data_IF_679243862159
#
_entry.id   IF_679243862159
#
_cell.length_a   1.000
_cell.length_b   1.000
_cell.length_c   1.000
_cell.angle_alpha   90.00
_cell.angle_beta   90.00
_cell.angle_gamma   90.00
#
_symmetry.space_group_name_H-M   'P 1'
#
loop_
_entity.id
_entity.type
_entity.pdbx_description
1 polymer ?
#
# COMPACT_ATOMS: atom_id res chain seq x y z
N UNK A 1 11.94 -37.12 5.38
CA UNK A 1 12.88 -36.25 4.06
C UNK A 1 13.79 -37.06 3.86
N UNK A 2 14.22 -37.79 2.53
CA UNK A 2 15.51 -38.41 2.61
C UNK A 2 16.83 -37.01 1.94
N UNK A 3 18.20 -37.50 1.88
CA UNK A 3 19.15 -36.74 1.60
C UNK A 3 18.89 -36.01 0.45
N UNK A 4 18.61 -37.32 -0.62
CA UNK A 4 18.40 -36.88 -1.92
C UNK A 4 17.47 -35.84 -2.27
N UNK A 5 16.24 -35.93 -1.36
CA UNK A 5 15.17 -35.27 -1.46
C UNK A 5 15.37 -33.87 -0.91
N UNK A 6 16.30 -33.90 0.33
CA UNK A 6 16.73 -32.33 0.62
C UNK A 6 17.31 -31.46 -0.73
N UNK A 7 18.53 -32.23 -1.41
CA UNK A 7 19.48 -31.69 -2.17
C UNK A 7 18.83 -30.85 -3.27
N UNK A 8 17.54 -31.56 -3.53
CA UNK A 8 16.35 -31.28 -4.66
C UNK A 8 15.71 -30.42 -4.14
N UNK A 9 15.23 -29.98 -2.72
CA UNK A 9 14.83 -28.83 -1.99
C UNK A 9 15.40 -27.61 -2.21
N UNK A 10 17.08 -27.70 -1.83
CA UNK A 10 17.71 -26.99 -1.68
C UNK A 10 18.01 -26.48 -3.28
N UNK A 11 17.89 -27.38 -4.14
CA UNK A 11 18.68 -26.36 -5.15
C UNK A 11 16.97 -25.95 -5.99
N UNK A 12 15.78 -26.27 -5.69
CA UNK A 12 14.52 -25.68 -5.66
C UNK A 12 14.59 -24.16 -5.24
N UNK A 13 15.39 -23.96 -3.95
CA UNK A 13 14.86 -22.77 -3.25
C UNK A 13 15.61 -22.24 -3.87
N UNK A 14 17.20 -22.38 -4.49
CA UNK A 14 17.82 -21.32 -4.43
C UNK A 14 17.37 -20.90 -5.97
N UNK A 15 17.12 -21.58 -6.77
CA UNK A 15 16.25 -21.30 -8.34
C UNK A 15 15.41 -20.49 -7.71
N UNK A 16 14.44 -20.38 -7.01
CA UNK A 16 13.57 -19.49 -6.42
C UNK A 16 14.52 -18.01 -6.42
N UNK A 17 15.25 -18.13 -5.34
CA UNK A 17 16.24 -17.53 -4.41
C UNK A 17 16.46 -16.51 -5.85
N UNK A 18 17.59 -17.36 -6.63
CA UNK A 18 17.98 -16.50 -8.00
C UNK A 18 16.57 -15.67 -9.14
N UNK A 19 15.94 -16.53 -9.10
CA UNK A 19 14.65 -15.62 -9.96
C UNK A 19 13.75 -14.05 -9.05
N UNK A 20 14.60 -14.42 -7.62
CA UNK A 20 14.40 -13.47 -6.23
C UNK A 20 12.39 -13.35 -6.26
N UNK A 21 12.07 -15.07 -6.37
CA UNK A 21 10.29 -14.89 -6.35
C UNK A 21 9.99 -14.85 -4.76
N UNK A 22 8.79 -13.59 -4.92
CA UNK A 22 8.40 -13.68 -3.23
C UNK A 22 8.06 -15.20 -2.56
N UNK A 23 7.99 -16.09 -2.94
CA UNK A 23 7.84 -17.24 -1.90
C UNK A 23 9.17 -18.09 -1.58
N UNK A 24 10.04 -17.37 -1.99
CA UNK A 24 11.09 -18.00 -1.92
C UNK A 24 11.59 -18.01 -0.02
N UNK A 25 11.48 -16.28 0.62
CA UNK A 25 12.14 -16.19 2.28
C UNK A 25 10.78 -16.94 2.90
N UNK A 26 10.09 -17.37 2.82
CA UNK A 26 9.02 -17.90 3.94
C UNK A 26 9.49 -19.64 3.20
N UNK A 27 9.44 -20.36 2.45
CA UNK A 27 9.49 -21.34 1.92
C UNK A 27 10.79 -22.04 2.24
N UNK A 28 12.07 -21.19 2.49
CA UNK A 28 13.18 -21.49 2.78
C UNK A 28 13.44 -21.15 4.04
N UNK A 29 12.55 -20.54 5.15
CA UNK A 29 12.64 -20.43 6.28
C UNK A 29 11.97 -21.77 7.06
N UNK A 30 10.63 -21.69 6.53
CA UNK A 30 10.00 -23.25 6.72
C UNK A 30 10.96 -24.05 6.39
N UNK A 31 11.77 -24.41 5.52
CA UNK A 31 12.68 -25.72 5.15
C UNK A 31 13.91 -25.71 6.23
N UNK A 32 14.49 -24.20 6.39
CA UNK A 32 15.08 -24.41 7.47
C UNK A 32 14.86 -24.84 9.23
N UNK A 33 13.81 -24.14 9.35
CA UNK A 33 13.71 -24.63 11.11
C UNK A 33 12.88 -26.04 10.91
N UNK A 34 12.11 -26.13 10.45
CA UNK A 34 11.64 -27.99 10.08
C UNK A 34 11.88 -29.24 10.14
N UNK A 35 13.80 -28.85 9.65
CA UNK A 35 13.95 -29.96 9.45
C UNK A 35 15.61 -29.90 10.04
N UNK A 36 16.59 -30.71 10.45
CA UNK A 36 17.93 -30.95 10.57
C UNK A 36 18.59 -30.93 9.54
N UNK A 37 19.12 -29.55 8.53
CA UNK A 37 19.58 -30.16 7.40
C UNK A 37 21.01 -30.82 7.47
N UNK A 38 22.09 -30.65 9.02
CA UNK A 38 23.17 -31.26 9.27
C UNK A 38 22.72 -33.31 9.04
N UNK A 39 21.85 -33.25 9.65
CA UNK A 39 21.59 -35.09 9.45
C UNK A 39 20.94 -35.18 8.09
N UNK A 40 20.31 -34.63 7.42
CA UNK A 40 19.93 -34.64 5.89
C UNK A 40 20.73 -34.94 5.24
N UNK A 41 22.30 -34.49 5.55
CA UNK A 41 23.21 -34.37 4.54
C UNK A 41 23.59 -33.03 3.55
N UNK A 42 23.33 -31.48 3.96
CA UNK A 42 23.43 -31.08 3.62
C UNK A 42 24.93 -30.45 3.95
N UNK A 43 25.77 -30.08 2.89
CA UNK A 43 27.31 -29.17 3.36
C UNK A 43 26.76 -28.08 4.67
N UNK A 44 27.70 -27.75 5.02
CA UNK A 44 27.82 -26.51 6.02
C UNK A 44 27.90 -25.51 5.01
N UNK A 45 28.45 -25.21 4.03
CA UNK A 45 28.56 -24.62 2.41
C UNK A 45 27.19 -24.18 2.23
N UNK A 46 26.95 -25.04 1.73
CA UNK A 46 24.56 -25.34 1.10
C UNK A 46 23.98 -24.66 2.61
N UNK A 47 24.17 -24.72 3.32
CA UNK A 47 23.42 -24.39 4.82
C UNK A 47 23.58 -22.87 4.86
N UNK A 48 24.88 -22.67 5.10
CA UNK A 48 25.43 -21.00 4.93
C UNK A 48 25.20 -20.28 4.01
N UNK A 49 25.11 -20.79 2.51
CA UNK A 49 24.18 -19.84 1.52
C UNK A 49 22.77 -20.28 1.69
N UNK A 50 22.18 -20.62 2.09
CA UNK A 50 20.69 -21.05 2.75
C UNK A 50 20.30 -19.91 3.25
N UNK A 51 20.74 -19.94 4.50
CA UNK A 51 20.75 -18.57 5.53
C UNK A 51 21.09 -17.32 5.29
N UNK A 52 22.05 -17.09 4.18
CA UNK A 52 22.61 -15.78 3.56
C UNK A 52 21.63 -15.47 3.04
N UNK A 53 21.09 -16.51 1.87
CA UNK A 53 19.89 -15.88 0.77
C UNK A 53 18.84 -15.57 1.50
N UNK A 54 18.39 -16.62 2.45
CA UNK A 54 17.15 -16.16 3.58
C UNK A 54 17.16 -15.01 4.08
N UNK A 55 17.92 -14.69 4.70
CA UNK A 55 18.48 -13.39 5.78
C UNK A 55 18.20 -12.37 4.54
N UNK A 56 18.63 -12.09 3.22
CA UNK A 56 18.68 -11.26 2.21
C UNK A 56 17.12 -11.03 2.08
N UNK A 57 16.10 -12.33 1.57
CA UNK A 57 15.41 -12.04 1.58
C UNK A 57 14.14 -11.55 2.26
N UNK A 58 14.61 -11.24 3.40
CA UNK A 58 13.82 -10.46 4.22
C UNK A 58 14.16 -9.34 4.69
N UNK A 59 15.60 -8.71 4.11
CA UNK A 59 16.09 -7.45 4.53
C UNK A 59 14.71 -5.80 3.62
N UNK A 60 14.26 -6.31 3.07
CA UNK A 60 13.15 -5.28 2.66
C UNK A 60 11.93 -5.22 3.98
N UNK A 61 11.32 -6.43 4.76
CA UNK A 61 10.63 -6.22 5.64
C UNK A 61 10.94 -6.23 7.18
N UNK A 62 11.07 -5.27 8.07
CA UNK A 62 11.27 -4.77 9.07
C UNK A 62 10.27 -6.01 10.37
N UNK A 63 8.88 -6.36 9.88
CA UNK A 63 8.66 -7.35 11.26
C UNK A 63 9.08 -8.96 10.72
N UNK A 64 10.04 -8.65 9.52
CA UNK A 64 10.49 -10.55 9.15
C UNK A 64 12.13 -9.89 9.66
N UNK A 65 12.20 -9.07 10.40
CA UNK A 65 14.01 -8.80 10.95
C UNK A 65 14.42 -10.16 12.07
N UNK A 66 13.61 -10.65 13.19
CA UNK A 66 13.89 -10.93 13.43
C UNK A 66 14.41 -12.81 13.17
N UNK A 67 13.60 -12.76 12.07
CA UNK A 67 14.02 -14.32 11.39
C UNK A 67 15.35 -13.86 10.16
N UNK A 68 15.61 -12.51 9.68
CA UNK A 68 17.03 -12.26 9.34
C UNK A 68 17.72 -12.22 10.27
N UNK A 69 18.03 -11.98 11.70
CA UNK A 69 19.16 -11.20 12.62
C UNK A 69 18.85 -13.52 13.04
N UNK A 70 18.16 -14.12 13.36
CA UNK A 70 17.98 -15.29 13.33
C UNK A 70 19.39 -16.40 12.29
N UNK A 71 18.86 -16.12 11.02
CA UNK A 71 19.82 -16.60 10.14
C UNK A 71 21.27 -16.10 9.75
N UNK A 72 21.11 -14.84 9.70
CA UNK A 72 22.41 -14.23 10.16
C UNK A 72 23.21 -15.07 11.43
N UNK A 73 23.04 -15.02 12.60
CA UNK A 73 23.59 -15.69 13.76
C UNK A 73 23.57 -17.84 13.67
N UNK A 74 22.91 -17.98 12.64
CA UNK A 74 23.27 -19.24 12.23
C UNK A 74 23.80 -19.31 11.38
N UNK A 75 24.18 -18.62 10.16
CA UNK A 75 24.93 -18.47 9.34
C UNK A 75 26.25 -17.59 10.26
N UNK A 76 26.61 -17.40 10.99
CA UNK A 76 28.14 -16.56 11.72
C UNK A 76 28.15 -18.12 12.23
N UNK A 77 27.48 -18.83 13.40
CA UNK A 77 27.75 -19.97 13.54
C UNK A 77 28.30 -21.05 12.99
N UNK A 78 27.71 -21.54 11.42
CA UNK A 78 28.28 -22.26 10.60
C UNK A 78 29.28 -21.81 10.34
N UNK A 79 29.88 -20.47 9.77
CA UNK A 79 30.93 -19.98 9.03
C UNK A 79 32.18 -21.10 9.24
N UNK A 80 32.93 -21.08 10.37
CA UNK A 80 33.93 -21.47 10.71
C UNK A 80 34.20 -23.08 10.17
N UNK A 81 32.52 -23.50 10.00
CA UNK A 81 32.80 -25.18 9.49
C UNK A 81 32.87 -24.88 7.77
N UNK A 82 32.60 -23.73 7.37
CA UNK A 82 32.97 -23.69 5.73
C UNK A 82 34.12 -23.65 4.96
N UNK A 83 34.07 -23.83 3.89
CA UNK A 83 35.59 -23.00 3.27
C UNK A 83 35.13 -21.58 2.85
N UNK A 84 34.66 -20.91 3.52
CA UNK A 84 34.27 -19.63 3.17
C UNK A 84 34.91 -19.04 3.98
N UNK A 85 35.34 -19.40 5.06
CA UNK A 85 36.16 -18.62 6.47
C UNK A 85 36.63 -18.13 6.17
N UNK A 86 36.82 -16.96 6.47
CA UNK A 86 38.00 -15.33 6.02
C UNK A 86 37.45 -14.37 6.86
N UNK A 87 38.07 -14.04 7.72
CA UNK A 87 38.45 -12.71 8.75
C UNK A 87 37.28 -11.43 8.25
N UNK A 88 37.44 -10.79 7.11
CA UNK A 88 36.76 -10.46 6.52
C UNK A 88 35.25 -10.37 6.30
N UNK A 89 34.49 -11.32 5.45
CA UNK A 89 33.50 -12.09 5.91
C UNK A 89 33.30 -12.32 7.61
N UNK A 90 33.48 -13.36 7.93
CA UNK A 90 33.34 -12.72 9.67
C UNK A 90 32.57 -11.35 10.12
N UNK A 91 33.55 -10.56 9.97
CA UNK A 91 33.52 -8.45 10.58
C UNK A 91 32.31 -8.86 9.99
N UNK A 92 31.94 -8.46 8.66
CA UNK A 92 31.14 -7.97 8.21
C UNK A 92 29.49 -8.70 8.42
N UNK A 93 29.64 -10.22 8.64
CA UNK A 93 28.20 -10.61 9.40
C UNK A 93 28.41 -10.42 10.85
N UNK A 94 29.36 -10.00 11.38
CA UNK A 94 29.26 -9.60 13.04
C UNK A 94 28.38 -8.02 12.31
N UNK A 95 28.24 -6.79 11.62
CA UNK A 95 28.14 -5.89 11.55
C UNK A 95 26.89 -5.78 11.09
N UNK A 96 26.39 -7.13 10.34
CA UNK A 96 24.91 -6.98 9.78
C UNK A 96 24.19 -7.71 10.89
N UNK A 97 24.76 -8.59 11.82
CA UNK A 97 24.06 -8.47 12.96
C UNK A 97 23.24 -7.54 13.81
N UNK A 98 24.36 -6.99 13.84
CA UNK A 98 24.60 -5.39 14.64
C UNK A 98 23.75 -4.47 14.39
N UNK A 99 23.60 -4.18 13.04
CA UNK A 99 22.87 -3.21 12.29
C UNK A 99 21.62 -4.19 12.10
N UNK A 100 21.10 -5.36 12.14
CA UNK A 100 19.68 -5.85 12.37
C UNK A 100 19.12 -5.80 13.43
N UNK A 101 20.04 -6.30 14.10
CA UNK A 101 19.52 -5.49 16.09
C UNK A 101 19.03 -4.04 16.32
N UNK A 102 20.17 -3.29 16.01
CA UNK A 102 19.68 -1.93 16.15
C UNK A 102 18.45 -1.41 15.26
N UNK A 103 18.13 -2.49 14.09
CA UNK A 103 17.00 -2.10 13.14
C UNK A 103 15.61 -2.53 13.64
N UNK A 104 15.72 -3.68 14.28
CA UNK A 104 14.50 -4.12 15.30
C UNK A 104 14.27 -3.08 16.13
N UNK A 105 15.05 -2.58 16.85
CA UNK A 105 14.55 -1.69 17.69
C UNK A 105 14.00 -0.42 17.32
N UNK A 106 14.47 -0.03 16.43
CA UNK A 106 13.99 1.31 15.77
C UNK A 106 12.29 0.97 15.71
N UNK A 107 12.35 -0.44 14.68
CA UNK A 107 10.86 -0.54 14.52
C UNK A 107 10.11 -1.02 15.97
N UNK A 108 10.50 -1.54 16.53
CA UNK A 108 10.04 -1.95 18.22
C UNK A 108 9.45 -1.02 18.80
N UNK A 109 10.38 0.41 19.04
CA UNK A 109 10.15 1.55 19.42
C UNK A 109 9.25 2.31 18.78
N UNK A 110 8.97 1.94 17.26
CA UNK A 110 7.73 2.55 16.49
C UNK A 110 6.36 2.02 16.43
N UNK A 111 6.55 0.55 17.05
CA UNK A 111 5.55 0.03 17.30
C UNK A 111 5.03 0.11 18.73
N UNK A 112 5.73 0.81 19.64
CA UNK A 112 5.20 1.10 21.02
C UNK A 112 4.04 1.76 21.38
N UNK A 113 2.73 1.74 21.61
CA UNK A 113 1.78 2.14 22.00
C UNK A 113 2.21 3.43 23.52
N UNK A 114 2.10 4.33 23.00
CA UNK A 114 2.33 5.55 23.84
C UNK A 114 0.95 5.84 24.94
N UNK A 115 1.11 6.74 26.07
CA UNK A 115 0.23 6.56 27.19
C UNK A 115 -0.84 7.70 26.05
N UNK A 116 -2.16 6.94 26.08
CA UNK A 116 -3.39 8.35 25.70
C UNK A 116 -3.16 9.88 26.05
N UNK A 117 -3.10 10.19 24.65
CA UNK A 117 -2.51 12.11 25.45
C UNK A 117 -4.62 12.32 25.40
N UNK A 118 -4.94 12.89 26.22
CA UNK A 118 -6.11 14.15 26.64
C UNK A 118 -5.96 14.90 25.43
N UNK A 119 -6.50 14.43 23.96
CA UNK A 119 -6.72 15.59 22.90
C UNK A 119 -8.52 15.74 23.02
N UNK A 120 -8.76 17.07 23.09
CA UNK A 120 -9.93 17.56 22.83
C UNK A 120 -10.69 17.99 21.05
N UNK A 121 -9.77 17.60 20.49
CA UNK A 121 -9.80 17.02 19.10
C UNK A 121 -8.55 15.63 18.02
N UNK A 122 -9.31 15.46 17.59
CA UNK A 122 -8.44 14.56 16.90
C UNK A 122 -7.64 14.96 15.62
N UNK A 123 -6.28 14.78 15.22
CA UNK A 123 -4.83 15.40 14.71
C UNK A 123 -5.22 14.62 13.36
N UNK A 124 -5.66 14.14 12.19
CA UNK A 124 -5.10 13.32 11.16
C UNK A 124 -3.72 14.34 10.41
N UNK A 125 -2.53 13.98 10.37
CA UNK A 125 -1.65 14.70 9.49
C UNK A 125 -1.46 13.96 8.05
N UNK A 126 -1.33 14.89 7.01
CA UNK A 126 -1.13 14.57 6.00
C UNK A 126 0.56 14.42 5.28
N UNK A 127 0.93 13.75 4.99
CA UNK A 127 2.02 13.49 3.91
C UNK A 127 1.71 12.98 2.64
N UNK A 128 2.03 13.87 1.50
CA UNK A 128 1.70 13.64 0.19
C UNK A 128 2.15 14.59 -1.15
N UNK A 129 2.54 13.80 -2.19
CA UNK A 129 3.08 14.90 -3.21
C UNK A 129 2.36 15.58 -3.45
N UNK A 130 0.67 15.76 -3.38
CA UNK A 130 -0.47 16.52 -4.07
C UNK A 130 -1.63 16.86 -2.52
N UNK A 131 -0.95 17.78 -2.12
CA UNK A 131 -1.89 18.13 -0.34
C UNK A 131 -3.13 18.84 -0.88
N UNK A 132 -3.30 20.27 -1.70
CA UNK A 132 -4.21 20.70 -2.17
C UNK A 132 -5.21 19.91 -3.04
N UNK A 133 -4.95 18.74 -3.64
CA UNK A 133 -5.83 17.95 -4.13
C UNK A 133 -6.56 16.98 -3.62
N UNK A 134 -5.76 16.16 -2.60
CA UNK A 134 -6.25 15.51 -1.74
C UNK A 134 -7.25 15.82 -0.45
N UNK A 135 -6.57 16.96 0.09
CA UNK A 135 -6.99 17.91 1.24
C UNK A 135 -8.18 18.77 0.59
N UNK A 136 -8.24 19.05 -0.31
CA UNK A 136 -9.08 20.12 -0.57
C UNK A 136 -10.11 19.55 -2.20
N UNK A 137 -9.26 19.53 -3.81
CA UNK A 137 -10.01 20.07 -4.70
C UNK A 137 -10.60 18.02 -4.67
N UNK A 138 -10.52 16.73 -3.85
CA UNK A 138 -10.71 15.52 -4.49
C UNK A 138 -11.85 15.50 -3.68
N UNK A 139 -12.08 16.15 -2.16
CA UNK A 139 -13.27 16.39 -1.62
C UNK A 139 -14.39 16.70 -2.03
N UNK A 140 -14.05 18.20 -2.80
CA UNK A 140 -15.29 19.00 -3.40
C UNK A 140 -15.71 17.89 -4.35
N UNK A 141 -14.78 17.32 -5.18
CA UNK A 141 -15.21 16.37 -6.51
C UNK A 141 -15.74 15.39 -5.84
N UNK A 142 -15.31 14.85 -4.84
CA UNK A 142 -16.29 13.40 -4.13
C UNK A 142 -17.94 14.25 -3.73
N UNK A 143 -18.09 15.47 -3.19
CA UNK A 143 -19.31 15.65 -2.56
C UNK A 143 -19.87 16.26 -4.39
N UNK A 144 -19.48 16.55 -5.10
CA UNK A 144 -20.26 16.78 -6.38
C UNK A 144 -20.41 15.75 -7.05
N UNK A 145 -19.62 14.95 -7.19
CA UNK A 145 -20.25 12.93 -7.32
C UNK A 145 -21.19 12.07 -7.12
N UNK A 146 -21.37 12.73 -5.67
CA UNK A 146 -22.61 12.01 -4.91
C UNK A 146 -23.62 12.61 -4.76
N UNK A 147 -23.96 14.04 -5.15
CA UNK A 147 -24.90 15.09 -5.12
C UNK A 147 -25.28 14.78 -6.73
N UNK A 148 -24.51 15.03 -7.37
CA UNK A 148 -25.32 14.66 -8.86
C UNK A 148 -25.44 12.90 -8.99
N UNK A 149 -24.86 11.76 -8.57
CA UNK A 149 -25.30 10.58 -8.62
C UNK A 149 -26.64 10.25 -8.39
N UNK A 150 -26.91 11.08 -7.16
CA UNK A 150 -28.40 10.82 -6.00
C UNK A 150 -29.49 11.63 -6.62
N UNK A 151 -28.84 12.94 -7.18
CA UNK A 151 -29.83 13.90 -8.06
C UNK A 151 -29.86 14.86 -7.09
N UNK A 152 -29.32 15.41 -5.85
CA UNK A 152 -29.63 16.37 -4.64
C UNK A 152 -29.38 17.74 -4.99
N UNK A 153 -30.28 18.40 -4.61
CA UNK A 153 -29.71 19.81 -5.56
C UNK A 153 -29.33 20.05 -3.88
N UNK A 154 -28.57 21.47 -3.96
CA UNK A 154 -27.43 22.06 -3.31
C UNK A 154 -28.73 22.32 -1.39
N UNK A 155 -29.78 22.87 -2.30
CA UNK A 155 -30.87 23.02 -0.97
C UNK A 155 -31.15 22.25 -0.17
N UNK A 156 -31.43 21.04 -0.68
CA UNK A 156 -31.79 19.65 -0.29
C UNK A 156 -30.82 19.21 0.71
N UNK A 157 -29.43 19.21 0.24
CA UNK A 157 -28.55 18.89 0.68
C UNK A 157 -27.72 20.01 2.33
N UNK A 158 -28.22 21.04 1.96
CA UNK A 158 -28.13 21.69 3.32
C UNK A 158 -29.45 21.57 4.47
N UNK A 159 -30.39 21.51 3.78
CA UNK A 159 -31.82 21.01 4.21
C UNK A 159 -31.73 19.71 5.44
N UNK A 160 -30.67 18.57 4.74
CA UNK A 160 -30.65 17.17 5.07
C UNK A 160 -29.27 17.29 5.68
N UNK A 161 -28.55 18.47 6.07
CA UNK A 161 -27.25 18.14 6.57
C UNK A 161 -27.63 18.15 7.79
N UNK A 162 -26.57 16.80 9.18
CA UNK A 162 -26.74 16.47 10.24
C UNK A 162 -26.24 17.36 11.02
N UNK A 163 -24.61 17.88 10.84
CA UNK A 163 -23.78 18.63 11.59
C UNK A 163 -23.89 20.09 11.98
N UNK A 164 -23.42 20.25 12.90
CA UNK A 164 -23.66 21.49 13.27
C UNK A 164 -24.69 21.73 14.50
N UNK A 165 -25.38 22.97 15.11
CA UNK A 165 -25.94 23.09 16.01
C UNK A 165 -27.19 22.28 15.82
N UNK A 166 -27.78 21.87 16.94
CA UNK A 166 -29.54 21.22 17.18
C UNK A 166 -30.03 21.81 16.12
N UNK A 167 -30.27 21.11 15.04
CA UNK A 167 -31.57 22.15 14.43
C UNK A 167 -33.13 22.15 14.88
N UNK A 168 -33.87 22.87 14.47
CA UNK A 168 -35.32 22.84 15.45
C UNK A 168 -36.25 21.82 14.26
N UNK A 169 -37.21 21.22 15.12
CA UNK A 169 -37.91 20.71 14.24
C UNK A 169 -38.75 21.96 13.27
N UNK A 170 -38.49 21.18 11.72
CA UNK A 170 -39.27 22.02 10.82
C UNK A 170 -40.40 21.33 9.90
N UNK A 171 -41.48 21.34 10.19
CA UNK A 171 -42.21 20.16 9.94
C UNK A 171 -43.03 20.72 8.24
N UNK A 172 -42.55 22.12 8.16
CA UNK A 172 -43.22 22.64 6.97
C UNK A 172 -42.02 22.49 5.57
N UNK A 173 -41.00 22.50 5.82
CA UNK A 173 -39.62 22.64 4.80
C UNK A 173 -39.72 21.77 4.02
N UNK A 174 -40.25 21.79 2.59
CA UNK A 174 -40.24 20.77 1.45
C UNK A 174 -39.59 20.15 1.21
N UNK A 175 -37.94 20.88 1.30
CA UNK A 175 -36.81 20.53 1.02
C UNK A 175 -35.94 19.24 2.36
N UNK A 176 -36.35 19.12 3.11
CA UNK A 176 -35.98 18.20 4.05
C UNK A 176 -37.08 16.77 3.80
N UNK A 177 -38.17 17.41 3.68
CA UNK A 177 -39.58 16.16 2.95
C UNK A 177 -39.11 15.38 2.28
N UNK A 178 -38.23 15.94 1.24
CA UNK A 178 -37.93 15.60 0.00
C UNK A 178 -37.35 14.28 -0.37
N UNK A 179 -37.87 13.39 -0.56
CA UNK A 179 -37.43 11.82 -0.89
C UNK A 179 -36.43 11.80 -2.15
N UNK A 180 -35.39 10.90 -2.00
CA UNK A 180 -34.48 10.51 -3.25
C UNK A 180 -34.19 9.48 -3.34
N UNK A 181 -34.07 9.08 -4.69
CA UNK A 181 -33.80 7.25 -4.94
C UNK A 181 -32.78 6.89 -4.17
N UNK A 182 -32.74 6.28 -3.35
CA UNK A 182 -31.05 6.19 -2.68
C UNK A 182 -30.37 6.40 -2.02
N UNK A 183 -30.94 8.04 -1.55
CA UNK A 183 -30.21 8.84 -1.00
C UNK A 183 -30.96 8.96 0.28
N UNK A 184 -30.73 8.63 0.85
CA UNK A 184 -31.38 8.43 2.60
C UNK A 184 -30.35 9.62 3.55
N UNK A 185 -30.94 10.64 3.95
CA UNK A 185 -30.11 11.68 4.77
C UNK A 185 -28.99 11.59 5.74
N UNK A 186 -28.89 10.52 6.33
CA UNK A 186 -27.73 10.01 7.07
C UNK A 186 -26.61 9.86 6.68
N UNK A 187 -26.80 8.35 5.85
CA UNK A 187 -26.13 7.90 4.73
C UNK A 187 -25.71 8.83 3.93
N UNK A 188 -26.43 9.70 3.02
CA UNK A 188 -25.80 11.10 2.48
C UNK A 188 -24.34 11.67 3.12
N UNK A 189 -24.98 12.30 4.09
CA UNK A 189 -24.01 12.86 5.48
C UNK A 189 -22.88 11.89 5.21
N UNK A 190 -22.88 10.61 5.62
CA UNK A 190 -21.73 9.82 5.88
C UNK A 190 -21.05 10.02 4.64
N UNK A 191 -21.76 9.70 3.21
CA UNK A 191 -21.04 9.54 2.34
C UNK A 191 -20.63 10.74 1.33
N UNK A 192 -20.94 12.12 2.28
CA UNK A 192 -20.69 13.39 1.14
C UNK A 192 -19.28 14.16 2.71
N UNK A 193 -19.21 13.60 3.74
CA UNK A 193 -18.37 14.28 4.80
C UNK A 193 -17.44 13.36 5.31
N UNK A 194 -17.48 11.91 4.49
CA UNK A 194 -15.77 11.49 4.53
C UNK A 194 -14.94 11.61 3.47
N UNK A 195 -13.92 11.40 4.23
CA UNK A 195 -12.70 12.07 3.50
C UNK A 195 -12.51 10.35 2.20
N UNK A 196 -12.28 10.72 1.42
CA UNK A 196 -12.02 10.26 0.03
C UNK A 196 -10.86 10.47 -0.92
N UNK A 197 -10.40 9.22 -1.43
CA UNK A 197 -9.46 9.13 -2.14
C UNK A 197 -10.16 9.04 -3.54
N UNK A 198 -9.41 9.99 -4.79
CA UNK A 198 -9.77 9.59 -5.83
C UNK A 198 -8.40 10.14 -6.88
N UNK A 199 -8.84 9.62 -7.97
CA UNK A 199 -7.33 9.98 -8.50
C UNK A 199 -7.96 11.09 -9.60
N UNK A 200 -6.01 11.34 -9.94
CA UNK A 200 -6.98 12.73 -11.03
C UNK A 200 -6.63 12.85 -12.47
N UNK A 201 -6.60 11.17 -12.98
CA UNK A 201 -6.50 10.26 -14.37
C UNK A 201 -7.44 9.41 -14.34
N UNK A 202 -7.66 8.84 -15.25
CA UNK A 202 -8.37 7.39 -15.29
C UNK A 202 -7.73 5.99 -15.27
N UNK A 203 -7.72 5.24 -14.41
CA UNK A 203 -7.71 3.66 -14.23
C UNK A 203 -8.24 2.60 -15.05
N UNK A 204 -7.16 2.36 -15.91
CA UNK A 204 -7.97 0.87 -16.16
C UNK A 204 -7.12 -0.41 -15.77
N UNK A 205 -8.39 -1.37 -15.30
CA UNK A 205 -7.47 -2.82 -15.11
C UNK A 205 -7.68 -3.72 -16.08
N UNK A 206 -7.29 -4.56 -16.69
CA UNK A 206 -7.86 -5.71 -17.99
C UNK A 206 -6.91 -6.93 -17.99
N UNK A 207 -7.83 -7.81 -18.20
CA UNK A 207 -7.07 -9.53 -18.30
C UNK A 207 -6.43 -9.52 -19.94
N UNK A 208 -6.46 -8.64 -20.70
CA UNK A 208 -6.28 -8.75 -22.02
C UNK A 208 -5.27 -7.32 -22.28
N UNK A 209 -4.09 -7.43 -23.37
CA UNK A 209 -3.14 -6.06 -23.17
C UNK A 209 -4.51 -5.46 -24.11
N UNK A 210 -5.28 -5.19 -24.48
CA UNK A 210 -5.95 -4.46 -25.73
C UNK A 210 -6.20 -3.08 -24.85
N UNK A 211 -6.80 -2.00 -25.50
CA UNK A 211 -6.94 -0.64 -25.44
C UNK A 211 -6.56 0.04 -24.63
N UNK A 212 -4.90 0.02 -24.01
CA UNK A 212 -4.44 0.42 -22.74
C UNK A 212 -4.60 1.83 -22.95
N UNK A 213 -4.85 2.46 -22.00
CA UNK A 213 -5.06 3.96 -21.85
C UNK A 213 -3.30 4.69 -21.80
N UNK A 214 -3.27 5.94 -22.68
CA UNK A 214 -2.47 6.43 -23.13
C UNK A 214 -1.01 6.73 -22.38
N UNK A 215 -1.45 7.03 -20.72
CA UNK A 215 -0.33 7.58 -20.06
C UNK A 215 0.70 6.10 -19.89
N UNK A 216 0.66 4.75 -19.60
CA UNK A 216 1.73 4.00 -19.39
C UNK A 216 0.74 2.59 -19.07
N UNK A 217 1.44 1.55 -19.12
CA UNK A 217 1.21 0.08 -18.64
C UNK A 217 1.69 -0.69 -17.82
N UNK A 218 1.24 -1.46 -16.68
CA UNK A 218 2.11 -2.49 -15.65
C UNK A 218 0.88 -3.62 -16.09
N UNK A 219 2.36 -4.52 -16.14
CA UNK A 219 1.76 -6.12 -16.25
C UNK A 219 1.89 -6.85 -14.93
N UNK A 220 1.01 -7.49 -14.30
CA UNK A 220 1.71 -8.24 -13.60
C UNK A 220 0.37 -9.76 -13.94
N UNK A 221 1.85 -10.70 -12.88
CA UNK A 221 1.01 -12.01 -12.84
C UNK A 221 0.09 -12.01 -11.39
N UNK A 222 -1.08 -12.20 -11.08
CA UNK A 222 -1.91 -11.99 -10.23
C UNK A 222 -1.99 -13.04 -9.95
N UNK A 223 -2.15 -14.04 -8.89
CA UNK A 223 -2.81 -15.50 -8.49
C UNK A 223 -3.05 -15.39 -6.56
N UNK A 224 -3.92 -15.95 -6.47
CA UNK A 224 -3.73 -16.39 -4.92
C UNK A 224 -2.92 -16.76 -4.34
N UNK A 225 -2.11 -16.18 -3.17
CA UNK A 225 -0.62 -16.69 -2.45
C UNK A 225 0.22 -16.78 -3.44
N UNK A 226 0.71 -16.21 -4.61
CA UNK A 226 1.53 -15.53 -5.92
C UNK A 226 1.30 -14.60 -6.87
N UNK A 227 1.77 -13.73 -6.59
CA UNK A 227 2.08 -12.63 -7.26
C UNK A 227 2.99 -11.78 -7.92
N UNK A 228 3.47 -11.06 -9.03
CA UNK A 228 4.67 -10.86 -9.22
C UNK A 228 4.67 -9.66 -10.59
N UNK A 229 5.27 -8.89 -10.55
CA UNK A 229 5.64 -7.41 -11.78
C UNK A 229 6.09 -8.31 -12.94
N UNK A 230 5.37 -8.15 -13.92
CA UNK A 230 6.10 -8.59 -15.71
C UNK A 230 6.31 -7.14 -16.04
N UNK A 231 6.80 -7.47 -17.68
CA UNK A 231 7.51 -6.27 -18.52
C UNK A 231 7.14 -7.58 -20.04
N UNK A 232 6.97 -6.62 -20.72
CA UNK A 232 6.62 -6.99 -22.48
C UNK A 232 8.17 -6.68 -23.07
N UNK A 233 8.74 -7.81 -23.45
CA UNK A 233 10.54 -7.72 -24.14
C UNK A 233 10.33 -8.36 -25.55
N UNK A 234 10.52 -8.18 -26.53
CA UNK A 234 10.26 -8.30 -28.05
C UNK A 234 9.33 -9.74 -28.32
N UNK A 235 8.15 -9.48 -27.81
CA UNK A 235 6.90 -9.96 -27.98
C UNK A 235 6.61 -10.97 -27.25
N UNK A 236 7.28 -11.10 -25.66
CA UNK A 236 6.96 -11.94 -24.71
C UNK A 236 7.22 -11.29 -23.48
N UNK A 237 6.34 -11.83 -22.94
CA UNK A 237 6.17 -11.51 -21.19
C UNK A 237 7.72 -12.30 -20.97
N UNK A 238 8.39 -10.74 -19.91
CA UNK A 238 9.45 -11.22 -19.30
C UNK A 238 9.12 -10.95 -18.00
N UNK A 239 9.82 -11.33 -16.92
CA UNK A 239 9.93 -10.77 -15.39
C UNK A 239 10.39 -9.77 -15.38
N UNK A 240 10.37 -8.90 -14.47
CA UNK A 240 9.83 -7.48 -14.18
C UNK A 240 11.83 -7.47 -13.84
N UNK A 241 12.33 -8.43 -12.92
CA UNK A 241 13.49 -7.84 -12.03
C UNK A 241 14.91 -8.87 -12.73
N UNK A 242 14.93 -9.81 -13.39
CA UNK A 242 15.37 -10.55 -13.71
C UNK A 242 15.58 -10.67 -15.74
N UNK A 243 14.49 -10.28 -16.00
CA UNK A 243 14.36 -10.18 -17.65
C UNK A 243 14.71 -11.46 -18.05
N UNK A 244 14.06 -12.43 -17.35
CA UNK A 244 13.43 -14.12 -18.12
C UNK A 244 12.64 -13.92 -18.45
N UNK A 245 12.77 -14.47 -19.92
CA UNK A 245 11.43 -14.77 -20.85
C UNK A 245 10.43 -16.34 -20.11
N UNK A 246 9.35 -15.85 -19.98
CA UNK A 246 8.08 -16.42 -18.94
C UNK A 246 7.46 -17.26 -20.74
N UNK A 247 7.46 -18.44 -20.04
CA UNK A 247 6.65 -18.90 -21.18
C UNK A 247 5.00 -19.04 -20.66
N UNK A 248 4.55 -17.39 -20.67
CA UNK A 248 2.89 -17.14 -19.93
C UNK A 248 2.05 -17.04 -21.30
N UNK A 249 0.92 -17.44 -21.61
CA UNK A 249 0.28 -17.31 -22.36
C UNK A 249 -0.92 -15.38 -22.75
N UNK A 250 -0.86 -15.10 -23.20
CA UNK A 250 -1.75 -13.56 -23.53
C UNK A 250 -2.87 -13.66 -22.66
N UNK A 251 -3.64 -14.97 -23.18
CA UNK A 251 -4.57 -15.28 -22.78
C UNK A 251 -5.05 -15.87 -21.07
N UNK A 252 -3.50 -16.10 -20.49
CA UNK A 252 -3.57 -16.54 -19.02
C UNK A 252 -4.35 -15.62 -17.87
N UNK A 253 -5.56 -16.46 -17.37
CA UNK A 253 -6.66 -15.61 -16.44
C UNK A 253 -5.93 -14.90 -15.64
N UNK A 254 -4.82 -15.08 -15.12
CA UNK A 254 -4.20 -14.25 -13.85
C UNK A 254 -3.33 -13.39 -14.45
N UNK A 255 -2.98 -12.84 -15.77
CA UNK A 255 -2.32 -11.69 -16.39
C UNK A 255 -3.72 -10.57 -16.06
N UNK A 256 -2.76 -9.54 -15.04
CA UNK A 256 -3.46 -8.67 -15.14
C UNK A 256 -2.66 -6.90 -15.73
N UNK A 257 -3.45 -6.47 -16.51
CA UNK A 257 -3.18 -4.76 -17.07
C UNK A 257 -3.11 -3.89 -16.90
N UNK A 258 -2.33 -3.15 -16.39
CA UNK A 258 -3.06 -1.69 -15.36
C UNK A 258 -2.54 -0.64 -16.18
N UNK A 259 -3.47 0.04 -16.34
CA UNK A 259 -2.91 1.33 -17.73
C UNK A 259 -3.79 2.73 -17.05
N UNK A 260 -2.77 3.57 -17.06
CA UNK A 260 -3.33 5.31 -16.81
C UNK A 260 -3.33 6.05 -17.77
N UNK A 261 -4.61 7.13 -17.56
CA UNK A 261 -4.07 8.03 -19.01
C UNK A 261 -3.52 9.38 -18.34
N UNK A 262 -3.53 10.32 -18.99
CA UNK A 262 -2.68 11.92 -18.76
C UNK A 262 -4.06 12.05 -17.86
N UNK A 263 -3.43 12.91 -17.24
CA UNK A 263 -4.18 13.91 -15.89
C UNK A 263 -5.10 14.73 -16.55
N UNK A 264 -6.29 14.30 -16.14
CA UNK A 264 -7.93 15.08 -16.84
C UNK A 264 -8.80 15.88 -15.45
N UNK A 265 -7.54 15.79 -14.68
CA UNK A 265 -8.30 16.92 -13.47
C UNK A 265 -7.66 18.50 -13.89
N UNK A 266 -8.76 19.32 -14.33
CA UNK A 266 -7.77 20.50 -15.10
C UNK A 266 -6.92 21.77 -13.74
N UNK A 267 -7.57 21.28 -12.34
CA UNK A 267 -7.25 22.36 -11.29
C UNK A 267 -6.09 21.04 -10.20
N UNK A 268 -5.59 20.22 -10.84
CA UNK A 268 -4.66 19.96 -10.47
C UNK A 268 -3.22 19.90 -10.68
N UNK A 269 -2.51 20.10 -9.59
CA UNK A 269 -1.04 20.90 -9.59
C UNK A 269 -0.46 19.89 -8.91
N UNK A 270 0.85 19.28 -9.60
CA UNK A 270 1.96 18.71 -9.09
C UNK A 270 3.12 18.88 -9.80
N UNK A 271 4.12 19.24 -9.23
CA UNK A 271 5.64 19.56 -9.62
C UNK A 271 6.26 18.09 -8.50
N UNK A 272 7.00 17.56 -9.70
CA UNK A 272 7.67 16.22 -8.87
C UNK A 272 9.13 17.01 -8.35
N UNK A 273 10.01 16.96 -7.27
CA UNK A 273 11.42 17.30 -6.71
C UNK A 273 12.07 16.98 -8.02
N UNK A 274 11.83 15.86 -8.83
CA UNK A 274 12.64 15.29 -10.37
C UNK A 274 12.25 14.94 -10.67
N UNK A 275 11.76 15.67 -11.88
CA UNK A 275 11.02 15.58 -13.21
C UNK A 275 11.92 14.77 -14.26
N UNK A 276 12.20 13.79 -14.82
CA UNK A 276 12.99 13.83 -15.97
C UNK A 276 12.27 14.61 -16.96
N UNK A 277 13.46 15.53 -17.51
CA UNK A 277 13.10 16.05 -18.74
C UNK A 277 12.57 15.53 -19.73
N UNK A 278 12.31 14.27 -20.08
CA UNK A 278 11.31 13.87 -21.23
C UNK A 278 10.22 13.33 -21.22
N UNK A 279 9.74 13.49 -19.51
CA UNK A 279 8.22 13.10 -19.61
C UNK A 279 7.53 14.14 -19.07
N UNK A 280 6.04 14.35 -20.37
CA UNK A 280 5.49 15.55 -20.39
C UNK A 280 4.40 15.38 -18.60
N UNK A 281 4.12 16.71 -18.31
CA UNK A 281 3.68 17.06 -17.23
C UNK A 281 2.69 16.64 -16.91
N UNK A 282 1.48 16.49 -17.97
CA UNK A 282 0.59 15.79 -17.65
C UNK A 282 0.24 14.37 -17.19
N UNK A 283 1.60 13.63 -17.84
CA UNK A 283 1.81 12.21 -16.97
C UNK A 283 2.62 12.08 -15.90
N UNK A 284 3.95 12.80 -15.52
CA UNK A 284 4.64 12.71 -14.60
C UNK A 284 3.70 11.65 -13.17
N UNK A 285 2.67 12.64 -13.03
CA UNK A 285 2.37 12.20 -11.58
C UNK A 285 1.39 10.36 -11.64
N UNK A 286 0.79 10.65 -13.02
CA UNK A 286 0.02 8.90 -13.50
C UNK A 286 1.08 7.97 -13.60
N UNK A 287 2.24 7.87 -14.32
CA UNK A 287 3.71 7.37 -14.50
C UNK A 287 4.37 7.08 -13.24
N UNK A 288 4.30 7.77 -11.77
CA UNK A 288 4.85 7.82 -11.18
C UNK A 288 4.20 6.82 -9.84
N UNK A 289 2.87 7.00 -10.05
CA UNK A 289 1.45 6.37 -9.42
C UNK A 289 1.81 4.93 -9.72
N UNK A 290 2.13 4.53 -11.33
CA UNK A 290 2.09 3.28 -12.11
C UNK A 290 3.21 2.92 -11.65
N UNK A 291 4.64 3.39 -11.49
CA UNK A 291 5.60 3.01 -11.40
C UNK A 291 5.73 2.57 -10.11
N UNK A 292 4.88 2.49 -8.77
CA UNK A 292 4.92 2.09 -7.39
C UNK A 292 3.31 1.23 -7.23
N UNK A 293 2.95 0.81 -8.36
CA UNK A 293 1.64 -0.16 -8.23
C UNK A 293 2.24 -1.28 -8.24
N UNK A 294 1.85 -2.22 -7.12
CA UNK A 294 2.16 -3.92 -6.70
C UNK A 294 0.77 -4.68 -7.09
N UNK A 295 0.78 -5.86 -6.44
CA UNK A 295 -0.19 -6.83 -6.45
C UNK A 295 0.18 -7.51 -5.17
N UNK A 296 -1.27 -7.83 -4.78
CA UNK A 296 -1.11 -8.33 -3.42
C UNK A 296 -2.60 -9.27 -3.65
N UNK A 297 -2.14 -10.65 -3.95
CA UNK A 297 -2.29 -12.08 -4.54
C UNK A 297 -3.41 -11.84 -6.08
N UNK A 298 -4.82 -11.52 -5.79
CA UNK A 298 -5.80 -11.53 -7.30
C UNK A 298 -5.88 -9.86 -7.14
N UNK A 299 -5.65 -9.19 -6.05
CA UNK A 299 -5.61 -7.24 -6.37
C UNK A 299 -3.96 -6.85 -6.33
N UNK A 300 -4.75 -5.48 -7.37
CA UNK A 300 -3.54 -4.72 -7.58
C UNK A 300 -3.66 -3.67 -6.68
N UNK A 301 -2.55 -3.33 -6.04
CA UNK A 301 -2.12 -2.42 -4.74
C UNK A 301 -1.69 -1.43 -5.99
N UNK A 302 -2.53 -0.36 -5.92
CA UNK A 302 -2.39 1.53 -6.12
C UNK A 302 -1.82 2.49 -5.54
N UNK A 303 -0.50 2.46 -5.40
CA UNK A 303 0.00 3.94 -4.75
C UNK A 303 -0.84 5.19 -4.92
N UNK A 304 -1.29 5.69 -3.70
CA UNK A 304 -1.68 6.91 -3.78
C UNK A 304 -0.91 8.61 -3.31
N UNK A 305 0.35 7.35 -2.89
CA UNK A 305 1.29 8.79 -2.17
C UNK A 305 0.48 9.36 -1.13
N UNK A 306 -0.04 8.73 -0.25
CA UNK A 306 -0.78 9.27 0.94
C UNK A 306 -0.57 8.58 1.96
N UNK A 307 0.52 9.05 2.99
CA UNK A 307 0.51 8.84 4.30
C UNK A 307 0.29 9.97 4.98
N UNK A 308 -1.07 8.95 6.19
CA UNK A 308 -1.80 9.64 7.25
C UNK A 308 -0.84 9.12 8.48
N UNK A 309 -0.72 10.12 9.36
CA UNK A 309 -0.03 10.10 10.92
C UNK A 309 -1.39 10.27 11.81
N UNK A 310 -1.45 9.50 12.76
CA UNK A 310 -3.04 9.43 13.87
C UNK A 310 -2.61 8.56 15.37
N UNK A 311 -2.79 9.24 16.10
CA UNK A 311 -2.96 8.46 17.40
C UNK A 311 -3.21 7.54 17.55
N UNK A 312 -2.95 6.51 17.24
CA UNK A 312 -3.24 4.75 17.54
C UNK A 312 -3.88 4.32 18.75
N UNK A 313 -3.67 5.01 19.92
CA UNK A 313 -4.05 4.85 21.09
C UNK A 313 -5.37 5.60 21.32
N UNK A 314 -5.61 6.08 20.54
CA UNK A 314 -7.40 6.58 20.73
C UNK A 314 -8.45 6.42 19.12
N UNK A 315 -7.59 6.52 18.09
CA UNK A 315 -8.54 5.80 16.84
C UNK A 315 -8.09 5.16 16.22
N UNK A 316 -8.89 4.03 15.50
CA UNK A 316 -8.21 3.34 14.36
C UNK A 316 -9.26 3.59 12.93
N UNK A 317 -8.16 3.68 11.61
CA UNK A 317 -8.94 4.23 10.94
C UNK A 317 -9.60 3.11 9.92
N UNK A 318 -10.59 2.78 9.54
CA UNK A 318 -11.37 2.19 8.36
C UNK A 318 -11.00 2.80 7.09
N UNK A 319 -10.54 2.08 6.23
CA UNK A 319 -10.21 2.27 4.95
C UNK A 319 -10.97 1.05 4.18
N UNK A 320 -11.91 1.26 3.16
CA UNK A 320 -13.07 0.97 2.80
C UNK A 320 -13.24 1.13 1.03
N UNK A 321 -13.36 0.35 0.41
CA UNK A 321 -13.52 0.71 -1.57
C UNK A 321 -14.86 1.20 -1.47
N UNK A 322 -14.80 2.20 -2.19
CA UNK A 322 -16.71 2.80 -2.16
C UNK A 322 -17.43 1.77 -2.86
N UNK A 323 -18.50 2.18 -2.07
CA UNK A 323 -19.91 1.11 -2.56
C UNK A 323 -19.80 1.30 -4.30
N UNK A 324 -19.42 2.15 -4.63
CA UNK A 324 -19.97 2.31 -6.15
C UNK A 324 -19.06 2.06 -7.11
N UNK A 325 -17.94 1.31 -6.65
CA UNK A 325 -16.73 0.70 -7.54
C UNK A 325 -17.38 -0.63 -8.37
N UNK A 326 -18.12 -0.83 -7.59
CA UNK A 326 -19.26 -2.57 -8.62
C UNK A 326 -19.48 -1.94 -9.99
N UNK A 327 -20.23 -1.00 -10.36
CA UNK A 327 -20.95 -0.67 -11.33
C UNK A 327 -19.62 0.25 -12.49
N UNK A 328 -18.65 0.13 -11.40
CA UNK A 328 -17.36 0.52 -12.84
C UNK A 328 -16.91 -0.93 -12.98
N UNK A 329 -17.52 -2.50 -12.38
CA UNK A 329 -16.76 -3.54 -13.07
C UNK A 329 -15.47 -4.19 -11.55
N UNK A 330 -15.47 -3.00 -10.72
CA UNK A 330 -14.59 -3.36 -9.98
C UNK A 330 -14.91 -3.37 -8.31
N UNK A 331 -14.00 -4.31 -7.37
CA UNK A 331 -14.16 -4.38 -6.30
C UNK A 331 -12.90 -3.58 -5.45
N UNK A 332 -13.53 -2.83 -4.70
CA UNK A 332 -12.22 -2.57 -3.53
C UNK A 332 -12.07 -3.80 -2.13
N UNK A 333 -10.99 -3.69 -1.83
CA UNK A 333 -10.86 -4.27 -0.28
C UNK A 333 -10.82 -2.98 0.84
N UNK A 334 -11.44 -4.01 1.84
CA UNK A 334 -11.47 -3.00 3.44
C UNK A 334 -10.27 -3.56 4.37
N UNK A 335 -9.78 -2.65 5.30
CA UNK A 335 -9.11 -3.11 5.88
C UNK A 335 -8.82 -2.05 7.00
N UNK A 336 -8.53 -2.16 8.79
CA UNK A 336 -8.60 -1.48 9.72
C UNK A 336 -7.06 -1.23 10.17
N UNK A 337 -7.04 0.30 9.74
CA UNK A 337 -5.49 0.56 10.37
C UNK A 337 -5.40 1.08 11.73
N UNK A 338 -4.61 0.08 12.51
CA UNK A 338 -4.74 0.23 14.15
C UNK A 338 -3.45 0.89 14.61
N UNK A 339 -2.61 0.74 13.59
CA UNK A 339 -1.22 1.25 14.02
C UNK A 339 -0.13 0.83 12.86
N UNK A 340 1.10 2.03 13.01
CA UNK A 340 1.96 1.63 11.75
C UNK A 340 2.15 0.11 11.24
N UNK A 341 1.60 -0.31 10.32
CA UNK A 341 1.58 -1.49 9.42
C UNK A 341 3.12 -1.14 9.04
N UNK A 342 3.50 -2.80 8.98
CA UNK A 342 4.76 -3.29 9.04
C UNK A 342 5.06 -3.43 7.57
N UNK A 343 5.03 -2.82 6.54
CA UNK A 343 4.88 -3.63 5.02
C UNK A 343 6.00 -2.43 4.54
N UNK A 344 6.61 -1.55 5.35
CA UNK A 344 7.42 -0.61 4.56
C UNK A 344 9.11 -1.07 4.89
N UNK A 345 10.25 0.19 4.65
CA UNK A 345 11.25 -0.16 4.87
C UNK A 345 11.70 0.46 6.16
N UNK A 346 12.64 -0.35 6.57
CA UNK A 346 13.30 0.36 8.14
C UNK A 346 13.41 2.17 8.18
N UNK A 347 14.08 2.47 6.83
CA UNK A 347 14.27 4.62 6.62
C UNK A 347 12.99 4.77 7.09
N UNK A 348 11.94 4.53 6.42
CA UNK A 348 10.69 4.93 6.41
C UNK A 348 10.20 5.31 8.40
N UNK A 349 10.36 4.16 9.26
CA UNK A 349 10.11 3.84 10.63
C UNK A 349 11.34 4.77 11.19
N UNK A 350 12.51 4.97 10.65
CA UNK A 350 13.87 5.57 11.17
C UNK A 350 13.05 7.06 11.22
N UNK A 351 12.74 7.65 10.35
CA UNK A 351 11.68 9.10 9.97
C UNK A 351 10.99 9.54 10.76
N UNK A 352 10.63 8.67 11.70
CA UNK A 352 8.67 9.10 12.50
C UNK A 352 9.52 8.98 13.64
N UNK A 353 10.64 9.65 14.12
CA UNK A 353 11.51 10.63 14.97
C UNK A 353 12.23 11.75 15.09
N UNK A 354 11.96 12.08 13.65
CA UNK A 354 12.80 13.12 12.94
C UNK A 354 12.95 14.28 13.80
N UNK A 355 10.98 14.38 13.61
CA UNK A 355 10.37 15.71 14.17
C UNK A 355 9.56 15.58 15.55
N UNK A 356 9.72 16.50 16.39
CA UNK A 356 8.74 16.60 17.34
C UNK A 356 7.14 16.30 17.53
N UNK A 357 6.48 16.52 16.42
CA UNK A 357 5.30 16.54 16.60
C UNK A 357 4.82 15.05 15.54
N UNK A 358 5.92 14.33 15.31
CA UNK A 358 5.67 12.75 14.89
C UNK A 358 5.77 12.07 16.51
N UNK A 359 5.81 12.24 17.46
CA UNK A 359 6.09 11.97 18.80
C UNK A 359 4.24 11.64 19.26
N UNK A 360 4.71 10.13 19.61
CA UNK A 360 3.91 9.39 19.75
C UNK A 360 2.35 9.12 19.14
N UNK A 361 3.00 9.50 17.64
CA UNK A 361 1.72 9.21 16.48
C UNK A 361 2.23 7.73 15.99
N UNK A 362 1.11 7.24 15.18
CA UNK A 362 1.26 6.15 14.34
C UNK A 362 1.21 6.57 13.21
N UNK A 363 1.76 5.83 12.25
CA UNK A 363 1.49 6.35 10.28
C UNK A 363 1.14 5.34 9.34
N UNK A 364 0.46 5.60 8.30
CA UNK A 364 0.57 4.54 7.36
C UNK A 364 0.41 5.13 6.12
N UNK A 365 0.60 4.53 4.82
CA UNK A 365 0.12 4.47 3.18
C UNK A 365 -1.21 4.19 3.53
N UNK A 366 -2.03 4.69 2.60
CA UNK A 366 -3.19 4.42 2.28
C UNK A 366 -3.26 3.88 0.57
N UNK A 367 -3.59 2.87 0.05
CA UNK A 367 -3.00 2.06 -0.79
C UNK A 367 -4.29 1.36 -1.47
N UNK A 368 -5.07 1.96 -2.56
CA UNK A 368 -5.86 1.52 -2.98
C UNK A 368 -5.83 -0.23 -3.69
N UNK A 369 -6.77 -0.90 -2.82
CA UNK A 369 -6.56 -2.97 -3.36
C UNK A 369 -7.69 -2.66 -4.16
N UNK A 370 -7.54 -3.12 -5.43
CA UNK A 370 -8.43 -2.86 -6.85
C UNK A 370 -8.40 -4.36 -7.47
N UNK A 371 -9.43 -5.31 -7.01
CA UNK A 371 -9.61 -6.15 -8.20
C UNK A 371 -11.07 -6.40 -9.15
N UNK A 372 -10.84 -7.22 -10.27
CA UNK A 372 -12.23 -6.79 -11.28
C UNK A 372 -13.36 -7.79 -10.55
N UNK A 373 -14.10 -7.46 -10.89
CA UNK A 373 -15.77 -8.13 -10.44
C UNK A 373 -15.18 -9.76 -11.69
N UNK A 374 -15.87 -10.49 -11.25
CA UNK A 374 -16.12 -11.79 -11.20
C UNK A 374 -16.57 -11.94 -12.96
N UNK A 375 -16.32 -12.09 -13.91
CA UNK A 375 -16.82 -12.32 -15.37
C UNK A 375 -16.07 -10.90 -15.90
N UNK A 376 -15.86 -10.25 -15.04
CA UNK A 376 -15.55 -9.16 -16.02
C UNK A 376 -14.23 -9.12 -16.72
N UNK A 377 -13.62 -8.54 -17.82
CA UNK A 377 -12.15 -8.63 -19.02
C UNK A 377 -11.76 -7.43 -18.59
N UNK A 378 -12.21 -6.01 -18.61
CA UNK A 378 -11.85 -4.71 -18.37
C UNK A 378 -12.70 -4.09 -17.90
N UNK A 379 -12.03 -3.17 -16.45
CA UNK A 379 -12.58 -2.06 -16.19
C UNK A 379 -11.74 -0.72 -16.07
N UNK A 380 -13.05 0.35 -16.27
CA UNK A 380 -12.26 1.64 -16.23
C UNK A 380 -12.57 2.47 -15.23
N UNK A 381 -12.11 3.07 -14.32
CA UNK A 381 -12.28 3.94 -13.34
C UNK A 381 -11.92 5.00 -13.38
N UNK A 382 -12.55 5.72 -14.19
CA UNK A 382 -12.89 7.43 -14.56
C UNK A 382 -12.55 8.70 -13.50
N UNK A 383 -11.23 9.81 -13.84
CA UNK A 383 -10.79 10.49 -12.63
C UNK A 383 -12.02 11.03 -12.25
N UNK A 384 -11.38 11.46 -11.36
CA UNK A 384 -12.55 12.01 -10.02
C UNK A 384 -13.72 10.99 -9.77
N UNK A 385 -13.73 9.78 -9.58
CA UNK A 385 -14.76 8.52 -9.30
C UNK A 385 -14.39 8.33 -7.84
N UNK A 386 -14.95 8.62 -6.55
CA UNK A 386 -14.62 8.17 -5.16
C UNK A 386 -14.52 6.86 -5.64
N UNK A 387 -12.62 6.10 -4.89
CA UNK A 387 -12.16 5.15 -5.13
C UNK A 387 -12.24 4.13 -3.34
N UNK A 388 -11.98 5.08 -2.48
CA UNK A 388 -11.62 4.65 -1.03
C UNK A 388 -11.97 5.32 -0.25
N UNK A 389 -12.28 5.23 0.65
CA UNK A 389 -13.08 6.26 1.68
C UNK A 389 -12.39 5.80 2.95
N UNK A 390 -11.79 7.10 4.03
CA UNK A 390 -11.49 7.10 5.17
C UNK A 390 -12.34 7.40 6.23
N UNK A 391 -12.97 5.92 7.25
CA UNK A 391 -13.80 6.66 8.25
C UNK A 391 -12.67 6.40 9.78
N UNK A 392 -12.35 7.23 10.52
CA UNK A 392 -12.02 7.23 11.74
C UNK A 392 -13.19 6.50 12.81
N UNK A 393 -12.96 5.42 12.70
CA UNK A 393 -13.25 4.06 13.88
C UNK A 393 -13.27 5.16 15.74
N UNK A 394 -13.39 6.00 16.02
CA UNK A 394 -13.90 6.77 17.17
C UNK A 394 -15.29 7.06 17.76
N UNK A 395 -14.93 6.86 19.95
CA UNK A 395 -16.12 6.80 20.16
C UNK A 395 -16.36 8.35 20.31
N UNK A 396 -16.18 9.43 19.86
CA UNK A 396 -15.92 10.84 19.42
C UNK A 396 -15.69 11.42 18.23
N UNK A 397 -17.08 12.09 17.97
CA UNK A 397 -17.16 12.62 16.64
C UNK A 397 -16.36 14.11 15.98
N UNK A 398 -15.19 14.52 16.58
CA UNK A 398 -14.45 15.68 16.56
C UNK A 398 -12.68 15.28 15.69
N UNK A 399 -12.52 15.22 14.75
CA UNK A 399 -11.33 15.16 13.74
C UNK A 399 -11.01 15.89 12.50
N UNK A 400 -9.88 16.37 12.24
CA UNK A 400 -9.62 16.95 11.38
C UNK A 400 -8.09 16.33 10.33
N UNK A 401 -8.50 16.33 9.26
CA UNK A 401 -6.98 16.40 8.43
C UNK A 401 -6.40 17.45 8.37
N UNK A 402 -4.96 17.67 8.11
CA UNK A 402 -4.62 18.86 8.08
C UNK A 402 -3.21 18.46 7.48
N UNK A 403 -2.19 19.34 6.21
CA UNK A 403 -1.17 18.99 6.06
C UNK A 403 0.03 19.30 6.73
N UNK A 404 0.74 18.14 6.68
CA UNK A 404 2.28 18.33 7.18
C UNK A 404 2.77 19.55 6.87
N UNK A 405 3.22 20.30 6.29
CA UNK A 405 3.02 21.68 5.97
C UNK A 405 2.66 22.89 6.78
N UNK A 406 1.94 22.51 7.34
CA UNK A 406 0.85 23.81 8.32
C UNK A 406 1.53 23.56 10.12
N UNK A 407 2.23 22.51 10.13
CA UNK A 407 2.26 22.55 11.77
C UNK A 407 3.00 23.23 12.26
N UNK A 408 3.71 24.13 11.72
CA UNK A 408 4.72 25.18 12.27
C UNK A 408 4.46 26.41 12.03
N UNK A 409 2.99 26.86 11.55
CA UNK A 409 2.72 28.16 11.33
C UNK A 409 1.74 28.67 12.49
N UNK A 410 1.61 27.50 13.53
CA UNK A 410 0.65 28.20 14.48
C UNK A 410 1.25 28.39 16.02
N UNK A 411 2.43 28.94 15.73
CA UNK A 411 2.82 29.66 17.08
C UNK A 411 2.60 31.15 17.31
N UNK A 412 1.79 31.16 18.27
CA UNK A 412 1.18 32.52 18.38
C UNK A 412 2.10 33.66 18.85
N UNK A 413 2.44 34.30 18.33
CA UNK A 413 3.28 35.77 18.75
C UNK A 413 3.13 36.14 20.24
#
# INVERSE_FOLDING_TARGET
MTPDDARAHYNYLMTLCIRREEAFGPLALAFLREQDLGRLGLLPEEQFNLYMATADAFAAEPKRYAHKLECLQKASDLLPKTRFWEPGLARQLTQDIQRTAAEIDIYTQAMRVPRAHDLKQQLFIVETDAPQYYLDLAQKRAAAYYQAKYRLPPEAKTAQHFGGAPKKFDPDNPAIQKEFPGACAPFMSARTNAFHLLLPFDLKISRTPDDPLEGGVRIFYAKLGYSYPLRYEMGKLCSYHDGQMLDVALDDPNLRFVSVSAIKEPEFRFVPDNQPPDVPADLAYPISVLDHVGSLGPFIQVSCKFKVWFDASVVSLLIQGAPDLTEYGVQGAAGLMTRTYASDKVESYAQSFREPWQEGLSYNFVNLHLGLLPGMESAVIPYNTPIFTIFPVLNRQAYRFQDRSQLGQDRPS
#
